data_IF_514289976346
#
_entry.id   IF_514289976346
#
_cell.length_a   1.000
_cell.length_b   1.000
_cell.length_c   1.000
_cell.angle_alpha   90.00
_cell.angle_beta   90.00
_cell.angle_gamma   90.00
#
_symmetry.space_group_name_H-M   'P 1'
#
loop_
_entity.id
_entity.type
_entity.pdbx_description
1 polymer ?
#
# COMPACT_ATOMS: atom_id res chain seq x y z
N UNK A 1 44.00 -23.96 -42.12
CA UNK A 1 43.93 -23.59 -40.48
C UNK A 1 42.70 -22.16 -40.30
N UNK A 2 41.86 -22.26 -41.06
CA UNK A 2 40.49 -21.35 -40.80
C UNK A 2 39.00 -21.77 -40.31
N UNK A 3 38.84 -22.47 -39.78
CA UNK A 3 37.52 -23.29 -39.28
C UNK A 3 37.25 -22.99 -37.70
N UNK A 4 38.21 -22.70 -37.13
CA UNK A 4 38.17 -22.22 -35.57
C UNK A 4 38.27 -20.74 -35.32
N UNK A 5 37.85 -19.74 -35.71
CA UNK A 5 37.92 -18.52 -35.67
C UNK A 5 36.43 -17.94 -36.01
N UNK A 6 35.82 -19.30 -36.58
CA UNK A 6 34.00 -18.48 -37.38
C UNK A 6 33.29 -19.44 -36.25
N UNK A 7 33.62 -20.44 -35.10
CA UNK A 7 33.21 -20.99 -34.05
C UNK A 7 33.13 -19.98 -33.12
N UNK A 8 34.59 -19.96 -32.77
CA UNK A 8 34.83 -18.81 -31.59
C UNK A 8 33.74 -17.31 -31.62
N UNK A 9 34.05 -17.13 -32.88
CA UNK A 9 32.47 -15.69 -32.83
C UNK A 9 31.42 -15.91 -32.98
N UNK A 10 30.66 -17.45 -33.23
CA UNK A 10 29.30 -17.99 -32.74
C UNK A 10 29.30 -17.99 -30.99
N UNK A 11 30.18 -18.54 -30.69
CA UNK A 11 30.25 -18.54 -29.47
C UNK A 11 30.33 -17.65 -28.77
N UNK A 12 31.11 -16.78 -28.91
CA UNK A 12 31.43 -14.73 -28.26
C UNK A 12 29.94 -14.21 -28.63
N UNK A 13 29.15 -14.24 -29.64
CA UNK A 13 27.84 -13.85 -29.75
C UNK A 13 27.15 -14.56 -29.34
N UNK A 14 27.14 -15.28 -29.14
CA UNK A 14 26.01 -16.24 -28.07
C UNK A 14 26.04 -15.98 -26.92
N UNK A 15 27.02 -15.77 -25.88
CA UNK A 15 27.16 -15.31 -24.68
C UNK A 15 26.49 -13.81 -25.05
N UNK A 16 26.53 -12.83 -25.16
CA UNK A 16 26.66 -11.69 -25.48
C UNK A 16 24.88 -11.51 -25.56
N UNK A 17 23.83 -12.50 -26.04
CA UNK A 17 22.77 -12.50 -26.42
C UNK A 17 22.09 -12.92 -25.20
N UNK A 18 23.28 -13.77 -24.06
CA UNK A 18 22.45 -14.97 -23.11
C UNK A 18 22.23 -13.29 -22.04
N UNK A 19 23.59 -12.59 -22.03
CA UNK A 19 23.58 -11.39 -20.61
C UNK A 19 22.38 -10.45 -20.68
N UNK A 20 22.03 -9.79 -21.89
CA UNK A 20 21.04 -9.04 -21.63
C UNK A 20 19.23 -9.79 -20.82
N UNK A 21 19.49 -10.63 -20.55
CA UNK A 21 18.07 -11.03 -19.92
C UNK A 21 18.21 -11.22 -18.28
N UNK A 22 19.24 -10.34 -17.64
CA UNK A 22 19.36 -10.11 -16.46
C UNK A 22 19.51 -8.73 -16.23
N UNK A 23 18.55 -8.08 -16.98
CA UNK A 23 18.02 -6.53 -16.44
C UNK A 23 16.50 -6.34 -16.15
N UNK A 24 15.74 -7.09 -15.21
CA UNK A 24 14.71 -6.58 -14.99
C UNK A 24 14.44 -7.32 -13.54
N UNK A 25 15.51 -7.07 -12.63
CA UNK A 25 15.15 -6.88 -11.04
C UNK A 25 14.74 -5.75 -10.81
N UNK A 26 13.06 -5.53 -11.29
CA UNK A 26 12.37 -4.72 -10.32
C UNK A 26 12.42 -4.86 -9.04
N UNK A 27 13.77 -4.23 -8.82
CA UNK A 27 13.27 -3.18 -7.67
C UNK A 27 12.47 -2.89 -7.19
N UNK A 28 11.91 -2.47 -6.08
CA UNK A 28 11.25 -1.63 -5.71
C UNK A 28 9.36 -1.58 -6.28
N UNK A 29 8.91 -2.68 -5.58
CA UNK A 29 7.55 -2.92 -4.79
C UNK A 29 8.38 -2.12 -3.47
N UNK A 30 8.48 -0.75 -3.73
CA UNK A 30 8.40 -0.09 -2.26
C UNK A 30 7.32 -0.27 -1.79
N UNK A 31 6.96 -0.85 -0.66
CA UNK A 31 5.96 -1.22 -0.19
C UNK A 31 5.28 0.75 0.39
N UNK A 32 4.57 1.18 -0.66
CA UNK A 32 4.43 2.41 -0.40
C UNK A 32 3.38 2.04 1.18
N UNK A 33 4.05 2.70 2.12
CA UNK A 33 3.27 2.95 3.70
C UNK A 33 2.29 3.78 2.67
N UNK A 34 0.80 2.71 3.13
CA UNK A 34 -0.35 3.55 2.73
C UNK A 34 -0.69 4.17 3.83
N UNK A 35 -0.39 5.36 3.88
CA UNK A 35 -1.11 6.13 5.10
C UNK A 35 -2.02 5.50 5.54
N UNK A 36 -3.25 5.91 6.56
CA UNK A 36 -4.14 5.67 6.63
C UNK A 36 -5.29 6.22 5.91
N UNK A 37 -6.09 5.34 5.75
CA UNK A 37 -7.13 6.52 4.44
C UNK A 37 -7.34 7.60 5.62
N UNK A 38 -7.77 8.39 4.49
CA UNK A 38 -8.53 10.09 5.19
C UNK A 38 -9.62 9.46 5.03
N UNK A 39 -10.79 10.49 6.19
CA UNK A 39 -11.64 10.92 6.09
C UNK A 39 -12.27 10.71 4.95
N UNK A 40 -12.33 11.80 4.02
CA UNK A 40 -12.68 11.26 2.46
C UNK A 40 -12.60 10.25 1.86
N UNK A 41 -11.29 9.59 2.06
CA UNK A 41 -11.51 7.86 0.86
C UNK A 41 -12.68 7.21 1.74
N UNK A 42 -12.87 6.98 3.30
CA UNK A 42 -13.66 6.57 3.82
C UNK A 42 -15.01 6.42 3.34
N UNK A 43 -15.40 7.71 3.39
CA UNK A 43 -16.63 8.34 2.74
C UNK A 43 -16.68 8.17 1.47
N UNK A 44 -15.76 8.32 0.63
CA UNK A 44 -16.18 7.88 -0.83
C UNK A 44 -16.18 6.08 -0.88
N UNK A 45 -15.70 4.97 0.05
CA UNK A 45 -15.55 3.86 -0.07
C UNK A 45 -16.96 3.29 0.59
N UNK A 46 -17.51 4.46 1.74
CA UNK A 46 -18.34 3.27 2.58
C UNK A 46 -19.37 4.13 2.81
N UNK A 47 -19.24 5.26 2.76
CA UNK A 47 -20.95 6.48 2.75
C UNK A 47 -21.61 6.21 1.47
N UNK A 48 -22.43 5.24 1.85
CA UNK A 48 -24.10 4.51 1.06
C UNK A 48 -24.92 5.77 0.73
N UNK A 49 -25.32 6.33 1.93
CA UNK A 49 -26.46 7.46 2.00
C UNK A 49 -26.22 8.70 1.26
N UNK A 50 -24.69 8.94 1.11
CA UNK A 50 -24.21 10.18 0.65
C UNK A 50 -24.19 11.35 1.55
N UNK A 51 -24.79 11.02 2.81
CA UNK A 51 -25.24 12.12 4.11
C UNK A 51 -23.90 12.74 4.20
N UNK A 52 -22.35 12.59 4.26
CA UNK A 52 -20.99 13.18 4.72
C UNK A 52 -20.62 12.57 5.81
N UNK A 53 -21.69 11.40 6.56
CA UNK A 53 -20.94 10.39 7.59
C UNK A 53 -21.35 9.31 7.39
N UNK A 54 -20.46 8.64 8.68
CA UNK A 54 -20.07 7.17 8.54
C UNK A 54 -21.46 6.61 9.49
N UNK A 55 -22.02 6.05 9.45
CA UNK A 55 -23.12 5.19 10.41
C UNK A 55 -22.47 3.46 11.07
N UNK A 56 -22.61 3.64 11.73
CA UNK A 56 -22.54 1.89 12.67
C UNK A 56 -22.88 0.90 11.48
N UNK A 57 -23.35 0.89 10.68
CA UNK A 57 -23.57 -0.11 9.40
C UNK A 57 -22.70 -0.02 7.95
N UNK A 58 -22.62 1.35 7.80
CA UNK A 58 -21.99 1.44 6.91
C UNK A 58 -20.04 1.15 7.36
N UNK A 59 -19.73 1.67 8.92
CA UNK A 59 -18.43 1.28 9.29
C UNK A 59 -18.10 -0.28 9.21
N UNK A 60 -16.77 -0.71 8.67
CA UNK A 60 -16.27 -2.37 8.79
C UNK A 60 -14.82 -2.14 9.03
N UNK A 61 -14.29 -3.56 9.89
CA UNK A 61 -13.02 -3.68 10.04
C UNK A 61 -13.09 -3.10 11.17
N UNK A 62 -10.99 -2.07 11.76
CA UNK A 62 -11.06 -1.39 12.74
C UNK A 62 -11.67 -0.51 13.36
N UNK A 63 -12.25 0.62 12.01
CA UNK A 63 -13.21 1.66 11.89
C UNK A 63 -14.36 1.12 12.97
N UNK A 64 -15.03 0.25 12.88
CA UNK A 64 -16.18 -0.55 13.30
C UNK A 64 -15.83 -1.10 14.93
N UNK A 65 -15.13 -1.62 14.90
CA UNK A 65 -14.37 -1.85 16.48
C UNK A 65 -13.72 -0.74 17.35
N UNK A 66 -13.48 0.61 16.78
CA UNK A 66 -13.19 2.13 17.41
C UNK A 66 -14.11 3.01 17.56
N UNK A 67 -15.54 2.51 16.67
CA UNK A 67 -16.32 3.18 16.18
C UNK A 67 -17.34 3.91 17.60
N UNK A 68 -17.29 3.32 18.53
CA UNK A 68 -17.69 3.90 19.83
C UNK A 68 -16.16 5.04 20.83
N UNK A 69 -15.45 4.56 20.37
CA UNK A 69 -14.35 5.16 21.18
C UNK A 69 -14.11 6.99 19.81
N UNK A 70 -14.50 6.74 18.35
CA UNK A 70 -14.80 7.85 17.74
C UNK A 70 -16.11 8.95 17.77
N UNK A 71 -17.00 8.14 17.79
CA UNK A 71 -18.53 8.44 18.14
C UNK A 71 -18.20 9.36 19.46
N UNK A 72 -17.83 10.64 19.83
CA UNK A 72 -17.76 11.13 20.95
C UNK A 72 -19.11 11.98 20.92
N UNK A 73 -19.92 11.99 20.62
CA UNK A 73 -21.36 12.57 20.42
C UNK A 73 -22.75 11.38 21.11
N UNK A 74 -22.57 10.17 20.94
CA UNK A 74 -23.20 9.13 20.96
C UNK A 74 -24.28 9.49 20.01
N UNK A 75 -24.39 10.01 19.03
CA UNK A 75 -25.50 10.07 17.94
C UNK A 75 -25.72 8.35 16.77
N UNK A 76 -24.44 8.02 17.06
CA UNK A 76 -24.31 6.57 15.87
C UNK A 76 -23.88 7.19 14.77
N UNK A 77 -22.87 8.39 14.35
CA UNK A 77 -22.31 8.41 13.10
C UNK A 77 -21.06 8.91 13.48
N UNK A 78 -20.34 8.45 12.75
CA UNK A 78 -18.64 9.34 12.62
C UNK A 78 -18.69 10.71 11.65
N UNK A 79 -18.43 11.71 12.34
CA UNK A 79 -17.71 13.16 11.80
C UNK A 79 -16.72 13.00 11.09
N UNK A 80 -16.19 13.90 9.84
CA UNK A 80 -15.11 14.52 9.87
C UNK A 80 -14.51 14.47 11.26
N UNK A 81 -14.95 15.52 11.74
CA UNK A 81 -14.17 16.09 13.48
C UNK A 81 -14.09 15.47 14.07
N UNK A 82 -14.95 13.99 14.29
CA UNK A 82 -14.53 12.90 15.07
C UNK A 82 -13.85 12.12 14.86
N UNK A 83 -13.29 11.83 13.65
CA UNK A 83 -12.39 10.94 13.30
C UNK A 83 -10.72 11.88 13.11
N UNK A 84 -10.83 12.93 12.73
CA UNK A 84 -9.84 13.82 12.95
C UNK A 84 -9.52 14.05 14.79
N UNK A 85 -10.32 14.25 15.96
CA UNK A 85 -10.40 14.49 17.04
C UNK A 85 -9.84 12.88 17.38
N UNK A 86 -9.97 11.43 17.11
CA UNK A 86 -9.95 10.55 17.41
C UNK A 86 -8.21 10.05 17.53
N UNK A 87 -7.88 8.78 18.89
CA UNK A 87 -6.56 9.00 18.93
C UNK A 87 -6.01 7.91 17.68
N UNK A 88 -4.99 8.85 16.94
CA UNK A 88 -4.47 8.02 15.81
C UNK A 88 -3.62 7.05 16.34
N UNK A 89 -3.98 5.77 15.84
CA UNK A 89 -2.95 4.42 16.58
C UNK A 89 -1.57 4.83 16.44
N UNK A 90 -1.20 4.98 17.43
CA UNK A 90 0.66 4.95 17.70
C UNK A 90 1.04 4.15 16.85
N UNK A 91 1.78 4.24 15.70
CA UNK A 91 2.23 2.98 14.82
C UNK A 91 3.62 3.02 15.35
N UNK A 92 3.39 1.94 16.17
CA UNK A 92 4.73 1.55 17.09
C UNK A 92 6.05 1.36 15.95
N UNK A 93 6.75 2.02 15.56
CA UNK A 93 7.90 2.27 14.36
C UNK A 93 8.57 0.76 14.42
N UNK A 94 8.01 -0.21 13.96
CA UNK A 94 9.06 -1.35 13.51
C UNK A 94 10.34 -0.57 13.34
N UNK A 95 11.38 -0.64 14.79
CA UNK A 95 12.26 -0.71 14.01
C UNK A 95 13.09 -1.24 13.11
N UNK A 96 13.13 -1.15 11.77
CA UNK A 96 13.87 -1.76 11.18
C UNK A 96 15.16 -2.39 11.17
N UNK A 97 15.66 -3.33 12.39
CA UNK A 97 16.55 -3.57 12.45
C UNK A 97 17.62 -4.25 11.19
N UNK A 98 18.83 -3.05 11.22
CA UNK A 98 19.21 -2.72 10.34
C UNK A 98 20.68 -3.64 10.49
N UNK A 99 20.31 -5.05 10.30
CA UNK A 99 21.95 -5.74 10.17
C UNK A 99 22.63 -5.42 8.97
#
# INVERSE_FOLDING_TARGET
MKSNTLKTVVLVFGIALFMSNYSFGQSQDRQEIKEPPTFKQLLKEMDKNEDGQLSKAEVKGPLKDNFTEIDTNEDGYITKKELEDAPKPERKERKRNKI
#
